data_IF_020384196637
#
_entry.id   IF_020384196637
#
_cell.length_a   1.000
_cell.length_b   1.000
_cell.length_c   1.000
_cell.angle_alpha   90.00
_cell.angle_beta   90.00
_cell.angle_gamma   90.00
#
_symmetry.space_group_name_H-M   'P 1'
#
loop_
_entity.id
_entity.type
_entity.pdbx_description
1 polymer ?
#
# COMPACT_ATOMS: atom_id res chain seq x y z
N UNK A 1 -36.67 -17.71 -46.84
CA UNK A 1 -37.41 -17.08 -45.94
C UNK A 1 -38.35 -18.04 -45.59
N UNK A 2 -37.35 -18.20 -44.06
CA UNK A 2 -38.87 -19.03 -43.05
C UNK A 2 -37.25 -19.07 -41.65
N UNK A 3 -37.35 -17.55 -41.40
CA UNK A 3 -36.65 -17.48 -39.79
C UNK A 3 -36.83 -18.41 -38.87
N UNK A 4 -36.08 -19.11 -38.42
CA UNK A 4 -36.36 -19.41 -36.85
C UNK A 4 -36.51 -18.18 -35.70
N UNK A 5 -37.25 -18.52 -34.80
CA UNK A 5 -37.81 -17.70 -33.55
C UNK A 5 -36.81 -17.37 -32.99
N UNK A 6 -36.32 -16.15 -32.53
CA UNK A 6 -34.94 -15.87 -31.46
C UNK A 6 -35.88 -16.16 -30.14
N UNK A 7 -35.47 -17.49 -29.55
CA UNK A 7 -35.85 -17.37 -28.46
C UNK A 7 -35.72 -16.16 -28.19
N UNK A 8 -35.92 -15.37 -26.92
CA UNK A 8 -35.91 -13.96 -26.13
C UNK A 8 -34.95 -15.37 -24.76
N UNK A 9 -34.32 -15.25 -24.60
CA UNK A 9 -33.67 -15.09 -23.77
C UNK A 9 -34.46 -14.25 -22.58
N UNK A 10 -35.27 -15.09 -21.59
CA UNK A 10 -35.79 -14.08 -20.13
C UNK A 10 -34.70 -14.06 -19.62
N UNK A 11 -34.40 -12.74 -19.90
CA UNK A 11 -33.28 -11.87 -18.92
C UNK A 11 -34.29 -12.11 -17.38
N UNK A 12 -33.78 -12.47 -16.65
CA UNK A 12 -34.12 -12.76 -15.08
C UNK A 12 -33.07 -11.68 -14.52
N UNK A 13 -33.23 -10.22 -15.25
CA UNK A 13 -32.55 -8.73 -14.80
C UNK A 13 -33.39 -8.16 -13.82
N UNK A 14 -34.29 -8.85 -13.12
CA UNK A 14 -35.10 -8.37 -12.19
C UNK A 14 -35.48 -9.01 -10.55
N UNK A 15 -34.85 -9.36 -10.17
CA UNK A 15 -34.68 -9.84 -8.84
C UNK A 15 -34.20 -8.49 -7.54
N UNK A 16 -34.33 -7.50 -8.33
CA UNK A 16 -34.68 -6.71 -7.02
C UNK A 16 -35.91 -6.06 -6.47
N UNK A 17 -36.77 -6.70 -7.28
CA UNK A 17 -38.43 -6.58 -6.87
C UNK A 17 -38.87 -7.76 -5.31
N UNK A 18 -37.44 -8.31 -4.81
CA UNK A 18 -38.10 -8.96 -3.21
C UNK A 18 -37.33 -8.06 -2.48
N UNK A 19 -36.30 -7.02 -2.38
CA UNK A 19 -35.75 -6.83 -1.89
C UNK A 19 -36.72 -6.08 -0.82
N UNK A 20 -36.60 -5.61 0.51
CA UNK A 20 -37.63 -4.88 1.42
C UNK A 20 -37.25 -3.47 1.58
N UNK A 21 -38.37 -2.73 1.52
CA UNK A 21 -37.89 -1.19 1.39
C UNK A 21 -37.06 -0.77 2.60
N UNK A 22 -36.79 -1.67 4.00
CA UNK A 22 -36.07 -1.45 4.94
C UNK A 22 -34.67 -2.08 4.49
N UNK A 23 -34.53 -2.55 3.30
CA UNK A 23 -33.50 -3.01 2.94
C UNK A 23 -32.52 -2.22 1.58
N UNK A 24 -33.46 -1.25 0.63
CA UNK A 24 -33.09 -0.09 0.14
C UNK A 24 -33.22 0.85 0.67
N UNK A 25 -33.33 1.35 2.16
CA UNK A 25 -33.43 2.07 2.70
C UNK A 25 -32.13 1.93 3.41
N UNK A 26 -31.10 0.69 3.84
CA UNK A 26 -29.95 0.51 4.35
C UNK A 26 -29.39 0.94 3.24
N UNK A 27 -29.18 0.50 2.12
CA UNK A 27 -28.63 0.60 0.70
C UNK A 27 -28.51 2.10 0.67
N UNK A 28 -29.27 2.83 0.50
CA UNK A 28 -29.20 4.73 0.04
C UNK A 28 -28.74 5.03 1.52
N UNK A 29 -28.29 4.72 2.48
CA UNK A 29 -27.48 4.98 3.85
C UNK A 29 -25.95 4.67 3.40
N UNK A 30 -25.65 3.21 2.65
CA UNK A 30 -24.84 2.96 2.23
C UNK A 30 -24.10 3.51 1.12
N UNK A 31 -24.75 3.80 0.09
CA UNK A 31 -23.99 4.99 -0.86
C UNK A 31 -23.81 6.36 -0.25
N UNK A 32 -25.04 6.77 0.29
CA UNK A 32 -24.25 8.53 0.64
C UNK A 32 -23.04 8.09 1.55
N UNK A 33 -22.53 7.00 2.36
CA UNK A 33 -21.40 6.79 3.51
C UNK A 33 -20.39 6.91 2.40
N UNK A 34 -20.57 5.72 1.28
CA UNK A 34 -19.65 5.94 0.18
C UNK A 34 -19.23 6.85 -0.63
N UNK A 35 -20.06 7.97 -1.02
CA UNK A 35 -20.26 8.84 -1.89
C UNK A 35 -18.95 9.57 -0.55
N UNK A 36 -19.73 10.42 0.77
CA UNK A 36 -18.62 11.07 1.54
C UNK A 36 -17.05 10.17 1.57
N UNK A 37 -16.88 9.04 1.87
CA UNK A 37 -15.71 8.49 2.02
C UNK A 37 -15.03 8.68 0.60
N UNK A 38 -15.80 8.68 -0.27
CA UNK A 38 -14.95 8.40 -1.78
C UNK A 38 -13.98 10.03 -2.02
N UNK A 39 -15.28 11.18 -1.44
CA UNK A 39 -14.80 13.02 -1.49
C UNK A 39 -13.47 12.59 -0.27
N UNK A 40 -13.34 12.32 0.83
CA UNK A 40 -12.38 12.35 1.67
C UNK A 40 -11.51 11.47 1.43
N UNK A 41 -11.35 10.46 0.97
CA UNK A 41 -10.47 10.18 0.19
C UNK A 41 -9.73 10.80 -1.29
N UNK A 42 -10.27 11.21 -1.95
CA UNK A 42 -10.01 12.28 -2.89
C UNK A 42 -8.97 13.46 -2.43
N UNK A 43 -9.51 13.81 -1.14
CA UNK A 43 -8.89 15.22 -0.51
C UNK A 43 -7.94 14.64 -0.58
N UNK A 44 -7.48 13.47 0.48
CA UNK A 44 -6.77 12.83 0.92
C UNK A 44 -5.61 12.10 0.11
N UNK A 45 -6.11 11.97 -0.98
CA UNK A 45 -5.11 11.26 -2.22
C UNK A 45 -4.27 13.05 -3.14
N UNK A 46 -5.23 13.92 -2.88
CA UNK A 46 -4.89 15.38 -3.51
C UNK A 46 -4.02 15.57 -2.63
N UNK A 47 -3.96 15.87 -1.04
CA UNK A 47 -3.01 16.11 -0.05
C UNK A 47 -1.75 14.82 -0.23
N UNK A 48 -1.54 13.80 -0.26
CA UNK A 48 -0.96 13.30 -0.91
C UNK A 48 0.23 12.95 -1.87
N UNK A 49 -0.39 13.24 -2.44
CA UNK A 49 -0.16 13.86 -4.32
C UNK A 49 1.13 13.59 -3.99
N UNK A 50 2.63 12.76 -4.85
CA UNK A 50 3.68 13.24 -4.70
C UNK A 50 4.02 13.80 -5.29
N UNK A 51 5.12 15.65 -5.03
CA UNK A 51 5.45 16.56 -6.24
C UNK A 51 6.59 15.64 -6.95
N UNK A 52 6.26 16.15 -8.35
CA UNK A 52 7.38 15.84 -9.56
C UNK A 52 8.65 16.94 -8.64
N UNK A 53 9.66 15.82 -8.52
CA UNK A 53 11.01 16.37 -8.25
C UNK A 53 11.41 15.91 -10.08
N UNK A 54 12.74 16.59 -10.19
CA UNK A 54 13.79 17.00 -11.56
C UNK A 54 14.90 16.61 -11.27
N UNK A 55 15.56 15.35 -12.01
CA UNK A 55 16.79 15.13 -12.20
C UNK A 55 16.88 15.17 -13.72
N UNK A 56 18.59 15.85 -13.88
CA UNK A 56 18.72 16.08 -14.91
C UNK A 56 18.03 16.69 -15.97
N UNK A 57 17.08 17.76 -15.63
CA UNK A 57 16.01 18.15 -16.22
C UNK A 57 14.83 16.93 -16.86
N UNK A 58 14.50 16.17 -16.17
CA UNK A 58 13.40 15.04 -16.33
C UNK A 58 13.10 14.88 -15.06
N UNK A 59 11.21 15.03 -15.54
CA UNK A 59 10.78 15.16 -14.36
C UNK A 59 10.58 13.94 -13.88
N UNK A 60 10.29 13.58 -12.69
CA UNK A 60 10.25 11.68 -11.92
C UNK A 60 9.19 12.46 -10.57
N UNK A 61 8.66 10.75 -10.53
CA UNK A 61 7.70 11.43 -9.28
C UNK A 61 8.50 11.13 -7.97
N UNK A 62 7.91 11.68 -7.13
CA UNK A 62 9.12 11.25 -5.67
C UNK A 62 8.53 10.56 -5.09
N UNK A 63 8.51 9.50 -4.29
CA UNK A 63 7.72 8.49 -3.76
C UNK A 63 8.21 9.22 -2.52
N UNK A 64 6.96 9.73 -1.51
CA UNK A 64 7.38 10.42 -0.23
C UNK A 64 8.22 9.21 0.60
N UNK A 65 9.34 9.33 1.37
CA UNK A 65 9.74 8.62 2.52
C UNK A 65 8.61 8.31 3.55
N UNK A 66 8.23 7.53 3.51
CA UNK A 66 6.97 7.41 4.99
C UNK A 66 7.52 7.20 5.80
N UNK A 67 7.70 8.16 7.04
CA UNK A 67 8.03 8.52 8.37
C UNK A 67 9.79 8.02 8.59
N UNK A 68 10.24 9.46 8.62
CA UNK A 68 11.72 9.05 9.45
C UNK A 68 11.79 8.61 11.28
N UNK A 69 10.45 8.23 11.34
CA UNK A 69 9.82 8.29 12.69
C UNK A 69 10.29 7.10 13.73
N UNK A 70 10.70 6.23 12.48
CA UNK A 70 11.52 4.78 13.50
C UNK A 70 13.16 5.88 14.20
N UNK A 71 13.21 6.56 15.28
CA UNK A 71 14.59 6.28 15.62
C UNK A 71 15.36 5.36 15.68
N UNK A 72 16.56 5.41 15.04
CA UNK A 72 17.91 4.27 14.50
C UNK A 72 17.85 3.54 16.04
N UNK A 73 17.77 3.86 17.10
CA UNK A 73 18.05 3.33 18.49
C UNK A 73 16.61 2.75 18.48
N UNK A 74 15.53 2.55 17.97
CA UNK A 74 14.68 1.13 18.17
C UNK A 74 14.65 0.61 17.07
N UNK A 75 15.44 0.27 15.82
CA UNK A 75 16.15 -0.62 15.39
C UNK A 75 17.02 -1.65 15.69
N UNK A 76 17.46 -2.77 16.12
CA UNK A 76 17.74 -3.96 16.41
C UNK A 76 18.94 -3.51 15.99
N UNK A 77 20.31 -3.96 16.77
CA UNK A 77 22.21 -3.15 17.00
C UNK A 77 22.17 -3.43 15.35
N UNK A 78 21.27 -4.41 14.44
CA UNK A 78 22.18 -5.07 13.76
C UNK A 78 22.02 -4.16 12.44
N UNK A 79 20.77 -3.83 12.29
CA UNK A 79 20.09 -2.73 11.79
C UNK A 79 20.79 -1.28 11.59
N UNK A 80 20.94 -1.45 12.76
CA UNK A 80 21.94 0.46 13.16
C UNK A 80 23.03 0.27 12.71
N UNK A 81 24.04 -0.78 12.53
CA UNK A 81 25.21 -1.17 11.80
C UNK A 81 25.10 -0.72 10.09
N UNK A 82 24.50 -1.48 9.65
CA UNK A 82 23.78 -1.80 8.34
C UNK A 82 23.55 -0.38 7.99
N UNK A 83 22.89 0.70 8.67
CA UNK A 83 22.42 1.98 8.14
C UNK A 83 23.16 3.21 8.24
N UNK A 84 24.20 2.85 9.59
CA UNK A 84 25.50 3.46 10.16
C UNK A 84 26.53 3.39 8.63
N UNK A 85 26.37 2.13 8.47
CA UNK A 85 27.27 2.00 6.73
C UNK A 85 27.28 2.42 5.62
N UNK A 86 25.93 2.32 5.11
CA UNK A 86 24.83 3.05 4.02
C UNK A 86 25.15 4.71 4.02
N UNK A 87 25.32 5.22 5.29
CA UNK A 87 25.20 6.75 5.15
C UNK A 87 26.47 7.12 5.14
N UNK A 88 27.69 6.54 6.15
CA UNK A 88 28.70 6.40 5.84
C UNK A 88 29.47 6.57 4.13
N UNK A 89 28.86 5.59 3.25
CA UNK A 89 29.42 5.32 2.07
C UNK A 89 28.48 6.36 1.10
N UNK A 90 28.04 7.37 1.47
CA UNK A 90 27.48 8.25 0.49
C UNK A 90 27.20 8.12 -0.89
N UNK A 91 26.68 6.42 -0.87
CA UNK A 91 26.32 6.31 -2.36
C UNK A 91 25.97 4.46 -2.00
N UNK A 92 25.94 4.09 -3.57
CA UNK A 92 25.28 2.88 -3.59
C UNK A 92 26.44 1.76 -2.57
N UNK A 93 25.60 0.77 -1.90
CA UNK A 93 26.84 -0.10 -1.27
C UNK A 93 26.51 -1.39 -1.52
N UNK A 94 28.25 -1.96 -1.95
CA UNK A 94 27.71 -3.38 -2.74
C UNK A 94 27.06 -4.48 -1.61
N UNK A 95 25.91 -5.33 -1.70
CA UNK A 95 25.59 -5.99 -0.70
C UNK A 95 26.34 -7.09 0.03
N UNK A 96 27.62 -7.34 -0.86
CA UNK A 96 28.86 -8.38 0.05
C UNK A 96 29.45 -6.82 1.33
N UNK A 97 29.50 -5.72 1.17
CA UNK A 97 30.36 -5.08 1.98
C UNK A 97 29.20 -4.95 3.18
N UNK A 98 27.87 -5.19 3.23
CA UNK A 98 26.61 -5.32 4.32
C UNK A 98 26.64 -6.65 4.74
N UNK A 99 27.08 -7.25 4.18
CA UNK A 99 26.83 -9.09 4.71
C UNK A 99 28.26 -8.85 6.02
N UNK A 100 29.53 -8.30 5.30
CA UNK A 100 30.76 -8.30 6.36
C UNK A 100 29.85 -7.93 7.37
N UNK A 101 29.23 -6.99 7.55
CA UNK A 101 28.64 -6.76 9.26
C UNK A 101 27.81 -7.75 9.65
N UNK A 102 27.36 -8.58 9.49
CA UNK A 102 26.98 -10.14 10.13
C UNK A 102 25.69 -9.10 10.87
N UNK A 103 24.35 -10.06 10.63
CA UNK A 103 23.31 -9.84 11.73
C UNK A 103 23.72 -11.04 12.57
N UNK A 104 24.44 -10.98 13.93
CA UNK A 104 24.50 -11.89 14.92
C UNK A 104 23.51 -12.34 15.19
N UNK A 105 23.33 -13.54 14.41
CA UNK A 105 21.72 -14.80 15.09
C UNK A 105 22.36 -15.41 15.97
N UNK A 106 22.53 -14.77 16.91
CA UNK A 106 22.52 -15.04 18.82
C UNK A 106 22.01 -16.59 18.55
N UNK A 107 21.59 -17.64 18.07
CA UNK A 107 20.97 -19.04 18.48
C UNK A 107 21.31 -18.97 19.47
N UNK A 108 20.63 -18.78 21.06
CA UNK A 108 21.10 -19.59 22.23
C UNK A 108 20.59 -20.67 22.22
N UNK A 109 21.17 -22.06 22.00
CA UNK A 109 20.99 -23.25 21.98
C UNK A 109 21.94 -23.07 23.62
N UNK A 110 20.99 -23.38 24.50
CA UNK A 110 20.89 -23.41 26.24
C UNK A 110 21.91 -22.54 27.07
N UNK A 111 21.41 -21.55 27.48
CA UNK A 111 21.62 -20.86 28.63
C UNK A 111 23.27 -20.36 28.72
N UNK A 112 23.60 -19.88 27.73
CA UNK A 112 25.04 -18.59 27.66
C UNK A 112 24.72 -17.81 26.67
N UNK A 113 23.97 -16.86 26.96
CA UNK A 113 24.02 -15.10 26.73
C UNK A 113 25.03 -14.94 25.84
N UNK A 114 24.94 -14.75 24.55
CA UNK A 114 26.14 -13.16 24.53
C UNK A 114 26.33 -12.21 25.23
#
# INVERSE_FOLDING_TARGET
MQDPEVGVLDDDGDNLSGMPRAELDELAVAERVLERVSEQLADERASAAPAPGQIGGRAVMLIPHRAPDVEETMLPPDYQRILAAVRQAAGPVMARQVGELGVSECVSAHGRTC
#
